data_IF_152505340703
#
_entry.id   IF_152505340703
#
_cell.length_a   1.000
_cell.length_b   1.000
_cell.length_c   1.000
_cell.angle_alpha   90.00
_cell.angle_beta   90.00
_cell.angle_gamma   90.00
#
_symmetry.space_group_name_H-M   'P 1'
#
loop_
_entity.id
_entity.type
_entity.pdbx_description
1 polymer ?
#
# COMPACT_ATOMS: atom_id res chain seq x y z
N UNK A 1 -2.30 -10.31 6.47
CA UNK A 1 -1.51 -10.75 5.64
C UNK A 1 -0.35 -9.96 5.10
N UNK A 2 0.55 -10.20 4.74
CA UNK A 2 1.88 -9.08 4.21
C UNK A 2 1.51 -7.92 2.79
N UNK A 3 -0.13 -8.25 2.42
CA UNK A 3 -0.33 -7.96 0.98
C UNK A 3 -1.72 -7.28 1.81
N UNK A 4 -1.77 -7.06 3.12
CA UNK A 4 -3.17 -6.48 3.67
C UNK A 4 -3.26 -4.89 2.99
N UNK A 5 -4.42 -3.92 2.55
CA UNK A 5 -3.73 -2.57 2.71
C UNK A 5 -3.96 -1.77 3.88
N UNK A 6 -4.89 -2.73 4.89
CA UNK A 6 -4.85 -2.03 6.18
C UNK A 6 -3.51 -1.84 6.93
N UNK A 7 -2.98 -2.98 6.84
CA UNK A 7 -1.74 -3.14 7.65
C UNK A 7 -1.06 -2.42 7.30
N UNK A 8 -0.81 -2.16 5.77
CA UNK A 8 0.48 -1.44 4.84
C UNK A 8 0.41 -0.06 5.68
N UNK A 9 -0.96 0.45 5.09
CA UNK A 9 -1.54 1.66 5.83
C UNK A 9 -1.15 2.26 7.34
N UNK A 10 -1.17 1.28 8.34
CA UNK A 10 -0.43 1.75 9.70
C UNK A 10 0.54 1.83 10.31
N UNK A 11 1.38 0.65 8.97
CA UNK A 11 3.06 0.27 9.19
C UNK A 11 3.73 1.51 8.51
N UNK A 12 2.84 2.02 7.30
CA UNK A 12 3.63 3.46 6.89
C UNK A 12 3.44 4.35 7.46
N UNK A 13 2.26 4.59 8.22
CA UNK A 13 1.93 5.69 8.83
C UNK A 13 2.69 5.82 10.57
N UNK A 14 3.02 4.58 10.87
CA UNK A 14 3.96 4.45 11.68
C UNK A 14 5.49 4.71 11.51
N UNK A 15 6.02 5.37 10.39
CA UNK A 15 6.91 5.41 9.48
C UNK A 15 7.91 4.29 9.39
N UNK A 16 7.97 3.05 9.67
CA UNK A 16 8.37 2.04 9.43
C UNK A 16 8.69 1.36 8.50
N UNK A 17 8.34 2.24 6.94
CA UNK A 17 8.46 1.48 5.91
C UNK A 17 8.15 0.65 5.18
N UNK A 18 7.34 -0.07 5.31
CA UNK A 18 6.84 -1.75 5.19
C UNK A 18 7.02 -1.66 3.64
N UNK A 19 7.38 -3.49 3.22
CA UNK A 19 8.10 -3.32 1.88
C UNK A 19 9.22 -2.50 1.26
N UNK A 20 9.83 -2.21 1.62
CA UNK A 20 10.94 -1.29 1.57
C UNK A 20 10.32 0.33 0.66
N UNK A 21 9.00 0.43 0.96
CA UNK A 21 8.24 1.68 1.05
C UNK A 21 9.24 2.66 1.80
N UNK A 22 9.51 4.44 1.47
CA UNK A 22 10.13 5.47 1.85
C UNK A 22 9.62 5.20 3.56
N UNK A 23 10.56 5.85 4.78
CA UNK A 23 9.94 6.19 5.98
C UNK A 23 9.73 7.33 6.21
N UNK A 24 8.49 7.60 6.82
CA UNK A 24 7.91 9.11 6.94
C UNK A 24 8.35 9.24 8.32
N UNK A 25 8.09 10.44 8.93
CA UNK A 25 7.22 11.42 9.90
C UNK A 25 6.75 10.97 10.29
N UNK A 26 6.36 10.06 11.41
CA UNK A 26 4.88 9.82 12.01
C UNK A 26 3.20 10.62 12.46
N UNK A 27 4.07 11.91 12.91
CA UNK A 27 3.59 13.06 13.09
C UNK A 27 3.09 14.29 12.32
N UNK A 28 4.06 14.09 11.30
CA UNK A 28 3.79 15.07 9.79
C UNK A 28 2.98 14.04 8.93
N UNK A 29 2.90 12.32 9.03
CA UNK A 29 2.01 11.70 8.24
C UNK A 29 2.16 11.99 6.89
N UNK A 30 1.33 11.26 6.17
CA UNK A 30 1.54 11.51 4.65
C UNK A 30 0.12 11.29 3.63
N UNK A 31 0.36 12.14 2.89
CA UNK A 31 -0.88 12.29 1.70
C UNK A 31 -1.56 10.88 1.65
N UNK A 32 -2.85 10.67 0.93
CA UNK A 32 -3.20 9.37 0.90
C UNK A 32 -3.18 8.52 -0.70
N UNK A 33 -2.80 9.93 -1.82
CA UNK A 33 -1.97 9.64 -2.84
C UNK A 33 -0.37 8.99 -2.76
N UNK A 34 0.23 9.44 -1.77
CA UNK A 34 1.55 8.72 -1.34
C UNK A 34 1.36 7.18 -1.21
N UNK A 35 0.52 7.28 0.17
CA UNK A 35 -0.10 6.04 0.68
C UNK A 35 -0.35 4.78 -0.18
N UNK A 36 -1.47 5.09 -1.03
CA UNK A 36 -1.57 4.22 -2.28
C UNK A 36 -0.72 4.19 -3.05
N UNK A 37 -0.15 4.90 -3.66
CA UNK A 37 1.17 4.90 -4.24
C UNK A 37 2.04 3.86 -3.96
N UNK A 38 2.72 3.61 -2.77
CA UNK A 38 3.61 3.01 -2.28
C UNK A 38 3.04 1.31 -2.22
N UNK A 39 1.96 1.20 -1.50
CA UNK A 39 1.00 0.16 -1.66
C UNK A 39 0.74 -0.53 -2.68
N UNK A 40 0.61 0.12 -3.97
CA UNK A 40 0.23 -0.32 -5.30
C UNK A 40 1.88 -0.34 -5.80
N UNK A 41 2.79 0.06 -5.39
CA UNK A 41 3.96 -0.30 -5.54
C UNK A 41 4.71 -2.06 -5.35
N UNK A 42 4.18 -1.63 -3.39
CA UNK A 42 4.17 -3.11 -3.26
C UNK A 42 3.49 -4.57 -3.85
N UNK A 43 2.43 -4.09 -4.00
CA UNK A 43 1.29 -4.89 -4.93
C UNK A 43 2.08 -6.07 -6.07
N UNK A 44 2.59 -4.63 -6.92
CA UNK A 44 3.22 -5.01 -8.02
C UNK A 44 4.47 -5.79 -8.27
N UNK A 45 5.25 -5.67 -6.87
CA UNK A 45 5.99 -6.53 -6.30
C UNK A 45 6.02 -7.63 -6.09
N UNK A 46 5.41 -8.03 -5.59
CA UNK A 46 4.68 -9.17 -5.20
C UNK A 46 3.89 -9.74 -6.07
N UNK A 47 3.48 -9.20 -7.05
CA UNK A 47 2.56 -9.97 -8.34
C UNK A 47 3.72 -10.65 -8.93
N UNK A 48 4.52 -9.35 -9.46
CA UNK A 48 6.10 -9.69 -9.96
C UNK A 48 6.86 -11.34 -9.57
N UNK A 49 6.92 -10.63 -8.26
CA UNK A 49 7.96 -11.84 -7.30
C UNK A 49 6.76 -13.26 -7.62
N UNK A 50 5.71 -13.58 -7.13
CA UNK A 50 4.97 -14.51 -7.51
C UNK A 50 5.04 -14.98 -9.00
N UNK A 51 5.06 -14.34 -9.68
CA UNK A 51 5.17 -15.45 -11.34
C UNK A 51 6.59 -15.35 -11.54
N UNK A 52 7.58 -14.71 -11.10
CA UNK A 52 9.18 -15.40 -10.69
C UNK A 52 9.48 -16.61 -10.26
N UNK A 53 8.79 -16.75 -9.25
CA UNK A 53 9.07 -17.76 -8.35
C UNK A 53 8.61 -19.01 -9.34
N UNK A 54 7.15 -18.70 -9.46
CA UNK A 54 6.53 -19.92 -10.85
C UNK A 54 7.10 -20.38 -11.47
N UNK A 55 7.91 -19.11 -12.67
CA UNK A 55 8.13 -19.28 -13.74
C UNK A 55 10.43 -20.39 -13.46
N UNK A 56 10.43 -19.97 -12.67
CA UNK A 56 11.60 -20.31 -11.97
C UNK A 56 11.68 -21.82 -11.83
N UNK A 57 10.91 -22.60 -10.97
CA UNK A 57 9.86 -23.48 -10.22
C UNK A 57 9.81 -24.31 -11.19
N UNK A 58 9.19 -23.73 -12.57
CA UNK A 58 8.74 -24.62 -13.62
C UNK A 58 9.74 -24.77 -14.93
N UNK A 59 11.37 -23.97 -14.69
CA UNK A 59 12.12 -24.22 -15.62
C UNK A 59 13.24 -25.04 -14.55
N UNK A 60 13.56 -24.38 -13.50
CA UNK A 60 14.57 -25.91 -12.76
C UNK A 60 13.79 -27.33 -12.54
N UNK A 61 12.64 -27.56 -12.61
CA UNK A 61 11.97 -29.13 -12.81
C UNK A 61 12.36 -29.15 -13.91
N UNK A 62 12.06 -28.47 -15.26
CA UNK A 62 12.70 -29.00 -16.30
C UNK A 62 14.10 -29.54 -16.98
N UNK A 63 14.88 -28.86 -16.55
CA UNK A 63 16.16 -28.54 -16.37
C UNK A 63 16.87 -29.92 -15.79
N UNK A 64 15.86 -30.13 -14.61
CA UNK A 64 16.78 -31.30 -13.52
C UNK A 64 17.57 -30.50 -12.84
N UNK A 65 17.31 -28.89 -12.47
CA UNK A 65 18.56 -27.79 -11.69
C UNK A 65 17.69 -27.59 -10.19
N UNK A 66 18.70 -27.19 -8.88
CA UNK A 66 17.93 -26.96 -8.02
C UNK A 66 17.14 -25.23 -8.52
N UNK A 67 16.38 -24.76 -7.87
CA UNK A 67 15.65 -23.39 -7.80
C UNK A 67 17.22 -22.31 -7.12
N UNK A 68 17.11 -21.42 -8.49
CA UNK A 68 17.95 -20.41 -8.06
C UNK A 68 17.42 -19.15 -7.39
N UNK A 69 17.54 -18.57 -6.40
CA UNK A 69 17.19 -17.35 -6.23
C UNK A 69 17.59 -16.09 -6.81
N UNK A 70 18.53 -16.36 -7.63
CA UNK A 70 19.20 -15.31 -8.40
C UNK A 70 18.38 -14.97 -9.88
N UNK A 71 18.20 -16.20 -9.91
CA UNK A 71 17.23 -16.02 -11.40
C UNK A 71 15.73 -15.69 -10.64
N UNK A 72 15.21 -16.27 -9.61
CA UNK A 72 13.56 -15.35 -9.47
C UNK A 72 14.28 -13.88 -9.40
N UNK A 73 15.26 -13.66 -8.68
CA UNK A 73 15.47 -11.88 -8.44
C UNK A 73 15.37 -11.00 -9.58
N UNK A 74 16.01 -11.91 -10.42
CA UNK A 74 16.29 -11.31 -12.09
C UNK A 74 14.89 -11.25 -12.97
N UNK A 75 14.19 -12.54 -12.88
CA UNK A 75 12.80 -12.65 -13.49
C UNK A 75 12.16 -11.46 -12.86
N UNK A 76 11.80 -11.08 -11.23
CA UNK A 76 10.98 -10.35 -10.60
C UNK A 76 11.06 -9.06 -11.25
N UNK A 77 12.76 -8.63 -11.28
CA UNK A 77 12.70 -6.93 -11.77
C UNK A 77 12.67 -7.12 -13.15
N UNK A 78 12.22 -8.21 -14.48
CA UNK A 78 12.23 -7.86 -15.72
C UNK A 78 10.50 -7.52 -15.82
N UNK A 79 9.91 -8.65 -14.49
CA UNK A 79 8.10 -8.43 -14.79
C UNK A 79 7.64 -6.85 -14.19
N UNK A 80 8.45 -6.68 -13.13
CA UNK A 80 7.88 -5.36 -12.70
C UNK A 80 7.92 -4.39 -13.43
N UNK A 81 9.25 -4.53 -14.70
CA UNK A 81 9.31 -3.15 -15.96
C UNK A 81 8.08 -3.37 -16.48
N UNK A 82 7.93 -4.12 -16.80
CA UNK A 82 6.70 -4.40 -17.74
C UNK A 82 5.22 -4.99 -16.74
N UNK A 83 5.13 -4.40 -16.17
CA UNK A 83 3.46 -4.83 -15.31
C UNK A 83 3.19 -2.83 -15.59
N UNK A 84 2.32 -2.70 -16.50
CA UNK A 84 1.57 -1.49 -16.59
C UNK A 84 1.31 -0.64 -15.16
N UNK A 85 1.66 0.15 -14.76
CA UNK A 85 1.19 0.91 -13.41
C UNK A 85 -0.47 1.03 -13.50
N UNK A 86 -0.98 1.39 -14.31
CA UNK A 86 -2.53 1.53 -15.03
C UNK A 86 -3.16 0.46 -14.91
N UNK A 87 -2.40 -1.31 -14.48
CA UNK A 87 -3.20 -2.12 -14.57
C UNK A 87 -4.23 -2.08 -13.05
N UNK A 88 -5.33 -3.25 -13.14
CA UNK A 88 -6.84 -3.21 -12.56
C UNK A 88 -6.18 -3.27 -11.10
N UNK A 89 -4.96 -3.63 -10.57
CA UNK A 89 -5.00 -3.71 -9.16
C UNK A 89 -4.97 -2.39 -8.33
N UNK A 90 -5.43 -1.80 -7.19
CA UNK A 90 -4.92 -1.00 -6.42
C UNK A 90 -5.54 0.54 -6.99
N UNK A 91 -7.13 0.73 -7.72
CA UNK A 91 -7.21 1.97 -8.09
C UNK A 91 -7.67 3.02 -6.86
N UNK A 92 -7.03 4.04 -7.29
CA UNK A 92 -7.15 5.24 -6.19
C UNK A 92 -8.40 5.19 -5.46
N UNK A 93 -9.81 5.12 -6.19
CA UNK A 93 -11.11 5.38 -5.73
C UNK A 93 -11.09 4.16 -4.37
N UNK A 94 -11.15 3.00 -5.08
CA UNK A 94 -11.01 2.50 -4.44
C UNK A 94 -10.16 2.27 -2.92
N UNK A 95 -8.99 2.52 -2.95
CA UNK A 95 -8.36 3.06 -1.09
C UNK A 95 -8.74 4.04 -0.75
N UNK A 96 -9.63 5.27 -1.05
CA UNK A 96 -10.30 6.77 -1.10
C UNK A 96 -10.99 5.97 -0.27
N UNK A 97 -11.98 4.90 -0.23
CA UNK A 97 -13.40 4.32 -0.17
C UNK A 97 -12.63 4.00 1.03
N UNK A 98 -11.59 2.68 1.08
CA UNK A 98 -11.03 2.12 2.57
C UNK A 98 -10.68 2.76 3.62
N UNK A 99 -9.73 3.75 3.01
CA UNK A 99 -8.97 4.62 3.79
C UNK A 99 -10.29 5.59 5.02
N UNK A 100 -12.03 6.22 3.86
CA UNK A 100 -12.41 6.85 4.95
C UNK A 100 -13.45 5.91 5.99
N UNK A 101 -13.16 4.25 5.78
CA UNK A 101 -13.15 3.98 7.35
C UNK A 101 -12.59 3.84 8.35
N UNK A 102 -10.92 4.44 8.37
CA UNK A 102 -10.15 4.65 9.10
C UNK A 102 -10.64 6.30 9.77
N UNK A 103 -10.92 6.73 9.00
CA UNK A 103 -11.43 8.01 9.43
C UNK A 103 -12.55 8.09 10.40
N UNK A 104 -13.68 7.33 9.89
CA UNK A 104 -14.58 6.70 10.59
C UNK A 104 -14.49 6.54 11.64
N UNK A 105 -13.90 5.76 12.10
CA UNK A 105 -12.94 5.07 13.60
C UNK A 105 -12.62 5.87 14.44
N UNK A 106 -11.80 6.78 13.83
CA UNK A 106 -11.18 7.90 14.39
C UNK A 106 -9.11 7.18 14.94
N UNK A 107 -9.13 6.61 13.89
CA UNK A 107 -7.46 5.69 13.83
C UNK A 107 -7.17 6.71 12.58
N UNK A 108 -7.21 7.52 11.72
CA UNK A 108 -6.30 8.55 11.27
C UNK A 108 -7.27 9.45 11.41
N UNK A 109 -6.31 10.74 11.09
CA UNK A 109 -6.94 12.41 11.51
C UNK A 109 -6.03 13.15 10.36
N UNK A 110 -6.40 14.32 9.98
CA UNK A 110 -5.63 15.20 8.93
C UNK A 110 -4.86 15.69 9.68
N UNK A 111 -3.71 16.25 9.43
CA UNK A 111 -2.67 16.91 10.27
C UNK A 111 -2.99 18.51 10.12
N UNK A 112 -3.56 18.90 9.70
CA UNK A 112 -3.53 20.56 9.11
C UNK A 112 -2.93 21.35 8.10
N UNK A 113 -1.89 20.13 7.52
CA UNK A 113 -0.63 20.39 6.64
C UNK A 113 -1.48 20.15 5.07
N UNK A 114 -1.10 20.77 4.23
CA UNK A 114 -1.72 20.23 2.85
C UNK A 114 -0.71 20.82 1.61
N UNK A 115 -0.76 20.33 0.61
CA UNK A 115 0.34 20.76 -0.23
C UNK A 115 -0.85 20.62 -1.57
N UNK A 116 -0.11 21.59 -3.01
CA UNK A 116 -0.63 21.53 -4.36
C UNK A 116 -0.73 20.32 -4.77
N UNK A 117 -1.94 20.01 -5.27
CA UNK A 117 -2.45 18.47 -5.92
C UNK A 117 -1.60 18.76 -7.38
N UNK A 118 -1.45 17.87 -8.43
CA UNK A 118 -1.45 17.87 -9.52
C UNK A 118 -2.45 18.08 -10.59
N UNK A 119 -3.87 17.84 -10.01
CA UNK A 119 -4.90 18.20 -10.95
C UNK A 119 -5.16 19.72 -10.40
N UNK A 120 -4.47 20.11 -9.51
CA UNK A 120 -4.76 21.63 -8.70
C UNK A 120 -4.14 22.99 -10.08
N UNK A 121 -3.07 22.11 -11.01
CA UNK A 121 -2.01 22.42 -11.69
C UNK A 121 -3.16 23.15 -13.34
N UNK A 122 -4.41 21.96 -13.04
CA UNK A 122 -5.07 22.32 -14.47
C UNK A 122 -6.51 22.49 -13.80
N UNK A 123 -7.07 22.73 -12.45
CA UNK A 123 -7.67 22.95 -12.51
C UNK A 123 -7.93 23.67 -10.86
N UNK A 124 -7.56 25.23 -10.54
CA UNK A 124 -6.89 25.87 -9.05
C UNK A 124 -8.20 25.53 -7.92
N UNK A 125 -9.04 25.56 -8.35
CA UNK A 125 -10.20 25.28 -7.26
C UNK A 125 -10.45 23.23 -6.43
N UNK A 126 -9.60 22.78 -7.49
CA UNK A 126 -9.39 20.88 -7.28
C UNK A 126 -8.91 20.57 -5.75
N UNK A 127 -8.94 19.44 -5.34
CA UNK A 127 -9.08 19.35 -4.01
C UNK A 127 -7.48 19.25 -3.77
N UNK A 128 -6.86 19.87 -2.18
CA UNK A 128 -5.30 19.37 -1.97
C UNK A 128 -4.96 18.44 -1.69
N UNK A 129 -3.88 18.22 -2.03
CA UNK A 129 -2.77 16.57 -0.91
C UNK A 129 -2.92 16.90 0.38
N UNK A 130 -3.79 16.45 1.01
CA UNK A 130 -3.93 16.38 2.41
C UNK A 130 -2.95 15.37 3.35
N UNK A 131 -2.80 15.94 4.02
CA UNK A 131 -1.92 14.66 5.17
C UNK A 131 -2.56 14.61 6.33
N UNK A 132 -2.33 13.04 6.27
CA UNK A 132 -2.76 12.40 7.51
C UNK A 132 -2.25 11.35 8.30
N UNK A 133 -2.35 11.56 9.33
CA UNK A 133 -1.40 10.69 10.44
C UNK A 133 -2.49 9.73 11.28
N UNK A 134 -1.93 8.73 12.31
CA UNK A 134 -2.29 7.85 13.16
C UNK A 134 -2.32 8.76 14.19
N UNK A 135 -4.11 8.59 14.85
CA UNK A 135 -4.37 9.27 16.26
C UNK A 135 -3.82 8.46 17.37
N UNK A 136 -3.80 8.69 18.66
CA UNK A 136 -3.56 7.61 19.89
C UNK A 136 -4.35 6.31 19.48
N UNK A 137 -5.87 6.66 19.07
CA UNK A 137 -6.52 5.34 18.92
C UNK A 137 -6.13 4.51 18.06
N UNK A 138 -6.01 5.05 17.18
CA UNK A 138 -5.32 4.19 15.70
C UNK A 138 -4.00 3.23 15.85
N UNK A 139 -3.02 4.17 16.71
CA UNK A 139 -1.92 3.69 16.90
C UNK A 139 -1.60 2.34 18.20
N UNK A 140 -3.05 2.27 19.41
CA UNK A 140 -3.25 1.18 20.32
C UNK A 140 -3.95 0.29 19.89
N UNK A 141 -4.62 0.38 18.58
CA UNK A 141 -5.93 -0.64 18.20
C UNK A 141 -5.03 -1.72 17.86
N UNK A 142 -5.48 -2.96 18.36
CA UNK A 142 -4.94 -4.26 18.08
C UNK A 142 -5.47 -4.67 16.47
N UNK A 143 -4.06 -5.69 16.20
CA UNK A 143 -4.07 -6.03 14.79
C UNK A 143 -5.59 -6.61 14.29
N UNK A 144 -5.80 -7.62 14.77
CA UNK A 144 -7.40 -8.02 14.52
C UNK A 144 -8.10 -6.92 13.89
N UNK A 145 -8.22 -6.19 14.36
CA UNK A 145 -9.11 -4.62 14.15
C UNK A 145 -8.42 -3.94 12.87
N UNK A 146 -7.34 -4.13 12.74
CA UNK A 146 -6.76 -3.41 11.49
C UNK A 146 -6.66 -4.09 10.58
N UNK A 147 -7.07 -5.65 10.89
CA UNK A 147 -7.15 -6.74 9.82
C UNK A 147 -8.91 -6.47 8.89
N UNK A 148 -9.63 -6.34 9.43
CA UNK A 148 -11.09 -5.78 9.05
C UNK A 148 -11.49 -4.23 9.58
N UNK A 149 -10.83 -3.22 8.90
CA UNK A 149 -11.86 -1.76 9.86
C UNK A 149 -13.36 -2.11 9.79
N UNK A 150 -13.98 -2.47 8.06
CA UNK A 150 -15.10 -2.14 8.40
C UNK A 150 -16.10 -3.29 9.20
N UNK A 151 -15.34 -4.27 9.43
CA UNK A 151 -15.88 -5.34 10.41
C UNK A 151 -15.70 -4.33 11.79
N UNK A 152 -15.03 -3.58 12.13
CA UNK A 152 -14.76 -3.36 13.40
C UNK A 152 -15.85 -1.74 13.28
N UNK A 153 -16.29 -1.12 12.13
CA UNK A 153 -17.11 -0.03 12.37
C UNK A 153 -18.14 -0.32 11.93
N UNK A 154 -19.20 -1.44 11.92
CA UNK A 154 -20.29 -2.19 11.57
C UNK A 154 -20.63 -3.28 12.86
N UNK A 155 -19.58 -4.14 13.35
CA UNK A 155 -19.77 -4.82 13.92
C UNK A 155 -20.08 -6.37 12.86
N UNK A 156 -20.08 -7.82 13.43
CA UNK A 156 -20.92 -8.65 12.88
C UNK A 156 -22.97 -8.23 12.75
N UNK A 157 -23.45 -8.53 11.92
CA UNK A 157 -24.75 -8.32 11.59
C UNK A 157 -24.89 -9.90 12.33
#
# INVERSE_FOLDING_TARGET
GLNSPFWFIREFLLGHGPNGSPKIEPDVGAPQADICYHYKITLLKAIALDRATRKEERQARREKRAISPEEIERLTERYLVRIPYKSTSCRFHSFVVYFSNLQRLGWVEPTGKEEKSAFQDHYASGPPRRYYRLTKAGREVGDTAWANPRLTLYGRD
#
